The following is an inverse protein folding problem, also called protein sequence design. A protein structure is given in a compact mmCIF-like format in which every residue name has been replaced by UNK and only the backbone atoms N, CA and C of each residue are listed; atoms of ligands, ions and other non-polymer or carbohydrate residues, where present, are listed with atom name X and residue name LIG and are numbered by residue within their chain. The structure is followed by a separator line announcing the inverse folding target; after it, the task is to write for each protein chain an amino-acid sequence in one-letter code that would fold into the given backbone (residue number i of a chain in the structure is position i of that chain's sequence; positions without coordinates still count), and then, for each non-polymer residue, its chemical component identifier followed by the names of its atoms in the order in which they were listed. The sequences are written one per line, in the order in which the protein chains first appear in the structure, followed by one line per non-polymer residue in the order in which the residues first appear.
data_IF_096152939470
#
_entry.id   IF_096152939470
#
_cell.length_a   1.000
_cell.length_b   1.000
_cell.length_c   1.000
_cell.angle_alpha   90.00
_cell.angle_beta   90.00
_cell.angle_gamma   90.00
#
_symmetry.space_group_name_H-M   'P 1'
#
loop_
_entity.id
_entity.type
_entity.pdbx_description
1 polymer ?
#
# COMPACT_ATOMS: atom_id res chain seq x y z
N UNK A 1 -8.47 47.24 -15.32
CA UNK A 1 -7.11 47.25 -15.00
C UNK A 1 -6.27 45.82 -14.99
N UNK A 2 -5.59 45.51 -15.89
CA UNK A 2 -4.49 44.52 -15.84
C UNK A 2 -3.94 44.20 -14.78
N UNK A 3 -3.10 43.50 -14.31
CA UNK A 3 -2.09 43.23 -12.81
C UNK A 3 -2.85 42.26 -12.39
N UNK A 4 -2.53 40.74 -11.75
CA UNK A 4 -1.61 40.44 -11.81
C UNK A 4 -1.50 38.76 -11.96
N UNK A 5 -0.01 38.76 -13.44
CA UNK A 5 -0.14 36.72 -13.37
C UNK A 5 1.02 36.83 -12.53
N UNK A 6 1.39 35.89 -11.47
CA UNK A 6 2.38 35.72 -10.52
C UNK A 6 1.78 34.41 -9.68
N UNK A 7 2.89 33.38 -9.77
CA UNK A 7 2.93 32.38 -8.99
C UNK A 7 1.77 31.51 -9.73
N UNK A 8 2.23 30.23 -10.62
CA UNK A 8 2.37 28.96 -10.09
C UNK A 8 3.39 28.39 -11.27
N UNK A 9 4.59 28.30 -10.29
CA UNK A 9 5.32 26.79 -11.08
C UNK A 9 5.30 25.66 -11.23
N UNK A 10 4.83 25.61 -12.50
CA UNK A 10 4.84 24.02 -12.81
C UNK A 10 5.90 23.53 -12.93
N UNK A 11 6.10 22.88 -11.77
CA UNK A 11 6.85 21.69 -11.38
C UNK A 11 6.64 20.96 -12.35
N UNK A 12 6.68 20.60 -13.23
CA UNK A 12 6.59 19.26 -14.00
C UNK A 12 6.99 18.46 -13.49
N UNK A 13 5.67 17.29 -12.74
CA UNK A 13 5.77 16.18 -11.95
C UNK A 13 5.64 15.32 -13.54
N UNK A 14 7.11 15.30 -13.62
CA UNK A 14 7.68 13.96 -14.36
C UNK A 14 7.57 12.65 -13.69
N UNK A 15 6.10 12.26 -13.57
CA UNK A 15 5.70 10.89 -12.87
C UNK A 15 6.14 10.09 -13.88
N UNK A 16 7.50 9.86 -14.26
CA UNK A 16 7.50 8.66 -15.42
C UNK A 16 6.66 7.36 -14.47
N UNK A 17 6.04 6.56 -15.41
CA UNK A 17 5.71 5.59 -14.55
C UNK A 17 7.09 4.77 -14.38
N UNK A 18 7.94 4.46 -13.38
CA UNK A 18 8.60 3.49 -12.91
C UNK A 18 8.35 2.42 -13.18
N UNK A 19 8.59 1.81 -14.29
CA UNK A 19 8.20 0.34 -14.69
C UNK A 19 8.97 -0.53 -13.37
N UNK A 20 7.64 -0.52 -12.53
CA UNK A 20 8.42 -1.51 -11.25
C UNK A 20 8.49 -2.97 -12.26
N UNK A 21 9.81 -2.99 -12.25
CA UNK A 21 10.59 -4.55 -12.78
C UNK A 21 10.31 -5.11 -11.19
N UNK A 22 9.22 -6.03 -11.63
CA UNK A 22 8.76 -7.32 -10.35
C UNK A 22 9.67 -7.85 -10.22
N UNK A 23 10.91 -7.43 -9.54
CA UNK A 23 11.90 -8.62 -8.52
C UNK A 23 10.95 -9.12 -8.14
N UNK A 24 11.26 -10.58 -8.44
CA UNK A 24 10.16 -11.10 -7.18
C UNK A 24 10.93 -11.30 -5.81
N UNK A 25 10.01 -11.07 -4.78
CA UNK A 25 10.48 -11.35 -3.50
C UNK A 25 11.64 -12.26 -3.16
N UNK A 26 12.36 -11.44 -3.09
CA UNK A 26 13.81 -12.60 -2.37
C UNK A 26 14.01 -12.68 -1.23
N UNK A 27 14.19 -13.98 -0.83
CA UNK A 27 14.15 -13.96 0.94
C UNK A 27 15.23 -13.29 0.93
N UNK A 28 15.91 -13.03 2.15
CA UNK A 28 16.78 -12.30 2.76
C UNK A 28 18.11 -13.15 2.79
N UNK A 29 18.87 -12.90 2.29
CA UNK A 29 20.50 -13.88 2.43
C UNK A 29 20.58 -14.63 4.01
N UNK A 30 20.26 -13.76 4.62
CA UNK A 30 20.04 -14.27 6.23
C UNK A 30 19.57 -15.60 6.71
N UNK A 31 18.55 -15.52 5.91
CA UNK A 31 17.33 -16.41 5.89
C UNK A 31 17.57 -17.57 5.01
N UNK A 32 18.63 -17.84 3.95
CA UNK A 32 19.16 -18.95 2.95
C UNK A 32 20.30 -19.62 3.24
N UNK A 33 20.88 -20.39 2.89
CA UNK A 33 21.75 -21.35 2.93
C UNK A 33 22.81 -21.42 4.24
N UNK A 34 21.90 -22.10 4.78
CA UNK A 34 22.62 -22.35 6.45
C UNK A 34 23.32 -23.46 6.38
N UNK A 35 24.05 -23.38 7.24
CA UNK A 35 25.64 -24.47 6.86
C UNK A 35 24.39 -25.76 7.37
N UNK A 36 25.56 -27.09 6.69
CA UNK A 36 24.76 -28.22 7.17
C UNK A 36 25.68 -28.29 7.95
N UNK A 37 25.15 -30.18 8.56
CA UNK A 37 25.10 -30.15 10.38
C UNK A 37 26.75 -31.16 9.72
N UNK A 38 27.83 -30.86 11.30
CA UNK A 38 28.59 -31.74 10.73
C UNK A 38 28.25 -33.19 11.21
N UNK A 39 29.02 -34.21 10.19
CA UNK A 39 29.02 -35.72 10.62
C UNK A 39 29.22 -35.86 12.05
N UNK A 40 28.26 -37.00 12.20
CA UNK A 40 28.81 -37.29 13.38
C UNK A 40 29.79 -38.58 13.49
N UNK A 41 30.40 -38.75 14.31
CA UNK A 41 31.40 -40.15 14.73
C UNK A 41 30.58 -41.00 14.99
N UNK A 42 30.75 -42.14 15.38
CA UNK A 42 29.78 -43.87 16.04
C UNK A 42 30.25 -43.75 17.30
N UNK A 43 29.83 -43.16 18.30
CA UNK A 43 30.36 -43.05 19.98
C UNK A 43 30.60 -44.87 20.30
N UNK A 44 30.59 -45.78 19.93
CA UNK A 44 30.35 -46.86 20.34
C UNK A 44 32.00 -47.16 19.63
N UNK A 45 32.61 -47.21 18.47
CA UNK A 45 33.61 -47.27 17.68
C UNK A 45 34.85 -46.15 18.08
N UNK A 46 34.18 -44.69 18.32
CA UNK A 46 34.96 -43.64 18.24
C UNK A 46 36.32 -43.48 19.27
N UNK A 47 37.11 -43.41 18.99
CA UNK A 47 38.04 -42.32 19.80
C UNK A 47 38.29 -41.33 20.56
N UNK A 48 38.44 -41.48 22.19
CA UNK A 48 38.52 -39.89 22.40
C UNK A 48 38.86 -38.69 22.20
N UNK A 49 39.49 -38.56 21.09
CA UNK A 49 40.25 -37.68 20.64
C UNK A 49 39.45 -37.06 19.47
N UNK A 50 38.44 -38.05 18.39
CA UNK A 50 37.73 -38.44 17.89
C UNK A 50 36.54 -37.42 18.32
N UNK A 51 35.99 -37.89 19.53
CA UNK A 51 35.03 -37.80 20.13
C UNK A 51 34.71 -35.91 20.56
N UNK A 52 35.94 -35.62 21.20
CA UNK A 52 36.57 -34.33 21.13
C UNK A 52 36.93 -33.57 19.97
N UNK A 53 36.73 -33.98 19.01
CA UNK A 53 36.81 -33.03 17.61
C UNK A 53 35.64 -33.13 16.93
N UNK A 54 34.99 -33.97 17.50
CA UNK A 54 33.25 -33.81 16.79
C UNK A 54 32.58 -33.08 17.65
N UNK A 55 32.95 -32.86 19.07
CA UNK A 55 32.17 -31.75 20.25
C UNK A 55 32.34 -30.53 19.27
N UNK A 56 33.65 -30.18 19.17
CA UNK A 56 34.06 -29.04 18.95
C UNK A 56 33.63 -28.42 17.57
N UNK A 57 33.61 -29.07 16.77
CA UNK A 57 33.03 -28.92 15.29
C UNK A 57 31.61 -29.05 15.56
N UNK A 58 30.52 -29.50 16.60
CA UNK A 58 29.37 -29.40 16.55
C UNK A 58 28.65 -28.06 17.50
N UNK A 59 29.85 -27.70 18.38
CA UNK A 59 30.00 -26.29 19.39
C UNK A 59 30.24 -25.49 18.35
N UNK A 60 30.99 -25.35 17.18
CA UNK A 60 31.40 -24.29 16.67
C UNK A 60 29.86 -23.99 15.31
N UNK A 61 29.82 -25.34 14.58
CA UNK A 61 28.47 -24.97 13.78
C UNK A 61 27.26 -24.72 14.74
N UNK A 62 26.82 -24.85 15.93
CA UNK A 62 25.61 -24.31 16.53
C UNK A 62 25.74 -23.04 17.01
N UNK A 63 26.76 -22.35 17.28
CA UNK A 63 27.05 -20.90 17.51
C UNK A 63 26.94 -20.83 16.21
N UNK A 64 27.37 -20.89 14.97
CA UNK A 64 27.35 -19.91 13.57
C UNK A 64 25.65 -20.30 13.03
N UNK A 65 25.37 -21.17 13.36
CA UNK A 65 23.39 -21.36 13.30
C UNK A 65 22.80 -20.89 14.09
N UNK A 66 23.23 -20.14 14.75
CA UNK A 66 22.53 -19.43 16.44
C UNK A 66 22.32 -17.94 15.44
N UNK A 67 23.64 -17.30 15.44
CA UNK A 67 23.63 -15.97 14.78
C UNK A 67 23.17 -16.20 13.27
N UNK A 68 22.79 -16.88 12.71
CA UNK A 68 22.37 -16.71 11.76
C UNK A 68 20.79 -17.04 11.62
N UNK A 69 20.08 -17.82 12.79
CA UNK A 69 19.20 -17.30 13.05
C UNK A 69 18.40 -16.10 13.62
N UNK A 70 19.16 -15.81 14.77
CA UNK A 70 19.35 -14.17 14.94
C UNK A 70 18.92 -13.57 14.10
N UNK A 71 19.95 -13.18 13.39
CA UNK A 71 20.09 -12.62 11.70
C UNK A 71 18.61 -12.79 10.72
N UNK A 72 18.25 -13.92 10.68
CA UNK A 72 17.14 -14.03 9.86
C UNK A 72 15.78 -13.63 10.43
N UNK A 73 15.27 -13.71 12.03
CA UNK A 73 14.68 -13.16 12.86
C UNK A 73 14.68 -11.63 12.41
N UNK A 74 15.35 -11.32 13.16
CA UNK A 74 15.39 -9.59 12.63
C UNK A 74 14.95 -9.41 11.43
N UNK A 75 15.45 -10.16 10.48
CA UNK A 75 15.02 -9.67 8.64
C UNK A 75 13.39 -9.61 8.73
N UNK A 76 12.91 -11.25 9.18
CA UNK A 76 11.49 -11.40 9.43
C UNK A 76 10.73 -10.24 10.08
N UNK A 77 11.15 -9.86 11.31
CA UNK A 77 10.86 -8.60 11.76
C UNK A 77 10.58 -7.62 11.14
N UNK A 78 11.43 -7.00 10.51
CA UNK A 78 11.13 -5.93 9.71
C UNK A 78 10.96 -5.82 8.43
N UNK A 79 10.68 -7.31 7.54
CA UNK A 79 9.74 -7.45 6.67
C UNK A 79 8.44 -6.81 6.98
N UNK A 80 7.98 -8.07 8.28
CA UNK A 80 6.79 -7.96 9.08
C UNK A 80 6.24 -6.15 9.30
N UNK A 81 7.37 -5.29 10.02
CA UNK A 81 6.94 -4.05 9.73
C UNK A 81 6.77 -3.38 9.02
N UNK A 82 7.19 -3.68 7.36
CA UNK A 82 7.06 -2.87 5.79
C UNK A 82 5.64 -3.55 5.55
N UNK A 83 5.15 -4.69 5.97
CA UNK A 83 4.00 -5.11 5.56
C UNK A 83 2.58 -4.46 6.15
N UNK A 84 3.29 -4.25 7.33
CA UNK A 84 1.69 -3.76 8.38
C UNK A 84 1.66 -2.27 7.92
N UNK A 85 2.98 -1.43 7.26
CA UNK A 85 3.08 0.02 6.97
C UNK A 85 2.02 -0.02 5.55
N UNK A 86 2.50 -1.04 4.84
CA UNK A 86 1.85 -1.08 3.31
C UNK A 86 0.23 -1.50 3.96
N UNK A 87 -0.04 -2.31 4.51
CA UNK A 87 -1.78 -2.51 4.41
C UNK A 87 -1.68 -1.49 5.13
N UNK A 88 -1.56 -0.58 6.21
CA UNK A 88 -1.92 0.36 6.55
C UNK A 88 -2.02 1.59 5.35
N UNK A 89 -1.01 1.96 4.64
CA UNK A 89 -1.35 3.06 3.24
C UNK A 89 -2.41 2.59 2.77
N UNK A 90 -2.49 1.33 1.95
CA UNK A 90 -3.92 0.96 1.45
C UNK A 90 -5.08 0.89 1.97
N UNK A 91 -5.31 0.66 3.21
CA UNK A 91 -6.73 0.70 4.13
C UNK A 91 -7.04 2.50 4.26
N UNK A 92 -5.94 3.69 4.54
CA UNK A 92 -6.03 4.85 4.48
C UNK A 92 -6.45 5.23 3.25
N UNK A 93 -5.96 5.00 2.36
CA UNK A 93 -6.45 5.33 0.68
C UNK A 93 -8.15 4.45 0.55
N UNK A 94 -7.77 3.47 0.69
CA UNK A 94 -9.33 3.20 0.56
C UNK A 94 -10.36 4.30 1.34
N UNK A 95 -10.35 4.36 2.44
CA UNK A 95 -10.77 5.28 3.30
C UNK A 95 -11.36 6.71 2.86
N UNK A 96 -10.11 7.19 2.19
CA UNK A 96 -10.05 8.32 1.34
C UNK A 96 -10.65 8.33 -0.15
N UNK A 97 -10.37 7.00 -0.45
CA UNK A 97 -11.42 6.81 -1.68
C UNK A 97 -12.73 7.16 -1.67
N UNK A 98 -13.00 6.19 -0.61
CA UNK A 98 -14.60 6.14 0.03
C UNK A 98 -15.03 7.47 0.07
N UNK A 99 -14.64 8.35 1.20
CA UNK A 99 -14.99 9.73 1.51
C UNK A 99 -15.10 10.40 0.38
N UNK A 100 -14.20 10.48 -0.45
CA UNK A 100 -14.37 11.55 -2.03
C UNK A 100 -15.25 11.04 -2.45
N UNK A 101 -16.02 9.87 -2.93
CA UNK A 101 -17.11 9.21 -3.57
C UNK A 101 -18.08 9.89 -3.44
N UNK A 102 -18.26 9.65 -1.84
CA UNK A 102 -19.21 10.16 -1.07
C UNK A 102 -19.76 11.47 -1.09
N UNK A 103 -19.12 12.65 -1.03
CA UNK A 103 -19.40 13.95 -1.40
C UNK A 103 -19.03 14.54 -2.39
N UNK A 104 -18.01 13.40 -3.62
CA UNK A 104 -19.03 13.18 -4.94
C UNK A 104 -20.39 12.61 -5.33
N UNK A 105 -20.93 11.90 -4.99
CA UNK A 105 -22.55 12.04 -4.70
C UNK A 105 -23.35 12.73 -4.83
N UNK A 106 -22.66 13.08 -3.24
CA UNK A 106 -24.04 14.36 -2.93
C UNK A 106 -24.10 15.56 -4.04
N UNK A 107 -22.80 16.63 -4.14
CA UNK A 107 -22.28 17.13 -5.54
C UNK A 107 -23.60 16.61 -6.23
N UNK A 108 -23.40 15.36 -7.27
CA UNK A 108 -24.42 15.05 -8.57
C UNK A 108 -25.25 15.13 -7.56
N UNK A 109 -26.03 14.80 -6.81
CA UNK A 109 -27.54 14.57 -6.37
C UNK A 109 -28.24 15.92 -6.28
N UNK A 110 -27.17 17.33 -5.82
CA UNK A 110 -27.69 18.65 -5.62
C UNK A 110 -27.56 18.74 -7.42
N UNK A 111 -26.84 18.55 -8.35
CA UNK A 111 -27.09 19.01 -9.30
C UNK A 111 -28.21 18.77 -10.31
N UNK A 112 -28.37 17.49 -10.22
CA UNK A 112 -29.84 17.32 -10.92
C UNK A 112 -30.96 17.76 -9.93
N UNK A 113 -31.17 17.86 -8.83
CA UNK A 113 -32.20 18.50 -8.23
C UNK A 113 -32.29 19.74 -9.16
N UNK A 114 -31.40 20.62 -9.45
CA UNK A 114 -31.54 21.76 -9.72
C UNK A 114 -32.36 21.59 -11.65
N UNK A 115 -32.12 21.10 -12.02
CA UNK A 115 -32.58 20.26 -13.22
C UNK A 115 -33.87 20.46 -13.18
N UNK A 116 -34.29 19.58 -11.94
CA UNK A 116 -35.48 19.94 -11.82
C UNK A 116 -36.61 21.07 -11.16
N UNK A 117 -35.97 21.68 -10.68
CA UNK A 117 -36.40 22.47 -10.11
C UNK A 117 -37.01 23.82 -11.53
N UNK A 118 -36.15 23.82 -12.44
CA UNK A 118 -36.00 24.02 -13.58
C UNK A 118 -37.32 24.01 -14.65
N UNK A 119 -37.55 22.77 -14.66
CA UNK A 119 -39.00 22.62 -15.94
C UNK A 119 -40.12 22.06 -14.88
N UNK A 120 -39.88 22.61 -13.80
CA UNK A 120 -41.58 23.19 -13.13
C UNK A 120 -41.71 24.30 -12.88
N UNK A 121 -41.32 25.62 -13.46
CA UNK A 121 -41.93 26.62 -13.58
C UNK A 121 -43.03 26.39 -14.40
N UNK A 122 -44.10 27.45 -13.45
CA UNK A 122 -45.48 27.25 -14.32
C UNK A 122 -45.41 27.77 -15.40
N UNK A 123 -45.97 27.69 -16.73
CA UNK A 123 -46.06 28.44 -17.69
C UNK A 123 -47.27 29.25 -17.61
N UNK A 124 -46.54 30.48 -16.82
CA UNK A 124 -46.83 31.65 -16.79
C UNK A 124 -48.04 32.27 -17.94
N UNK A 125 -49.04 30.90 -18.26
CA UNK A 125 -50.31 31.64 -19.82
C UNK A 125 -51.05 32.95 -19.30
N UNK A 126 -50.59 34.09 -19.85
CA UNK A 126 -51.10 34.99 -19.60
C UNK A 126 -52.28 35.15 -20.20
N UNK A 127 -53.40 34.92 -19.62
CA UNK A 127 -55.16 35.11 -19.91
C UNK A 127 -54.86 36.69 -19.05
N UNK A 128 -54.47 37.68 -19.73
CA UNK A 128 -53.85 38.74 -19.90
C UNK A 128 -54.95 39.22 -20.90
N UNK A 129 -56.27 39.69 -21.54
CA UNK A 129 -56.96 40.09 -22.19
C UNK A 129 -57.44 39.60 -23.02
N UNK A 130 -59.01 39.58 -22.30
CA UNK A 130 -60.40 39.48 -23.37
C UNK A 130 -60.74 40.56 -22.71
N UNK A 131 -61.33 41.81 -22.39
CA UNK A 131 -62.07 42.58 -21.89
C UNK A 131 -62.66 42.82 -23.44
N UNK A 132 -64.21 43.43 -23.65
CA UNK A 132 -64.75 43.83 -24.39
C UNK A 132 -65.69 42.44 -25.44
N UNK A 133 -66.75 42.84 -25.58
CA UNK A 133 -67.89 43.69 -26.34
C UNK A 133 -69.37 42.97 -26.03
N UNK A 134 -70.32 43.48 -26.07
CA UNK A 134 -71.57 43.43 -26.57
C UNK A 134 -72.21 42.74 -25.73
N UNK A 135 -73.60 43.08 -25.30
CA UNK A 135 -74.40 43.51 -25.73
C UNK A 135 -75.48 43.74 -24.60
#
# INVERSE_FOLDING_TARGET
MKLMIGAAAAAMLLATPAMAQTTAPSIPASCSNFDAAPTLVDGAAATRQQMTATSASVEAWRSALEQKRTACQTDVTALRAQLEAAVGAYNASAQSAAQTLNAWNVEVTEFNARGEQSSTAPERRSTLGVSRRDE
#
